data_IF_894517097595
#
_entry.id   IF_894517097595
#
_cell.length_a   1.000
_cell.length_b   1.000
_cell.length_c   1.000
_cell.angle_alpha   90.00
_cell.angle_beta   90.00
_cell.angle_gamma   90.00
#
_symmetry.space_group_name_H-M   'P 1'
#
loop_
_entity.id
_entity.type
_entity.pdbx_description
1 polymer ?
#
# COMPACT_ATOMS: atom_id res chain seq x y z
N UNK A 1 1.88 15.61 19.74
CA UNK A 1 1.36 14.42 20.74
C UNK A 1 2.75 13.12 21.03
N UNK A 2 2.93 13.10 22.25
CA UNK A 2 3.86 12.51 23.10
C UNK A 2 3.52 10.69 22.27
N UNK A 3 4.68 9.88 21.54
CA UNK A 3 3.94 8.55 21.33
C UNK A 3 4.23 7.90 22.22
N UNK A 4 2.68 6.93 22.80
CA UNK A 4 2.89 6.38 23.87
C UNK A 4 4.06 4.85 23.88
N UNK A 5 4.36 4.79 25.10
CA UNK A 5 5.30 4.06 24.92
C UNK A 5 5.16 2.45 24.39
N UNK A 6 3.76 2.00 24.37
CA UNK A 6 2.93 1.08 23.62
C UNK A 6 3.49 0.72 21.85
N UNK A 7 3.17 2.21 21.44
CA UNK A 7 3.30 2.70 20.05
C UNK A 7 4.83 1.93 19.69
N UNK A 8 5.56 2.37 20.51
CA UNK A 8 6.98 2.36 20.17
C UNK A 8 7.49 1.09 20.19
N UNK A 9 7.21 0.05 21.44
CA UNK A 9 7.07 -1.41 21.45
C UNK A 9 6.61 -2.15 20.62
N UNK A 10 5.54 -1.68 19.79
CA UNK A 10 4.57 -2.37 19.16
C UNK A 10 5.42 -2.16 17.52
N UNK A 11 5.72 -1.11 17.07
CA UNK A 11 6.31 -0.74 16.42
C UNK A 11 7.81 -1.61 15.85
N UNK A 12 8.41 -1.65 17.34
CA UNK A 12 10.35 -2.54 17.55
C UNK A 12 9.60 -3.93 17.09
N UNK A 13 8.36 -3.97 17.83
CA UNK A 13 7.96 -5.54 18.18
C UNK A 13 7.99 -6.26 16.38
N UNK A 14 7.58 -5.44 15.76
CA UNK A 14 7.14 -5.14 13.86
C UNK A 14 8.14 -5.47 13.07
N UNK A 15 9.14 -4.85 13.84
CA UNK A 15 10.22 -4.59 12.35
C UNK A 15 11.45 -5.62 13.20
N UNK A 16 11.21 -6.26 14.29
CA UNK A 16 11.95 -7.80 15.35
C UNK A 16 11.42 -9.02 14.49
N UNK A 17 10.05 -8.80 14.76
CA UNK A 17 9.36 -9.92 14.05
C UNK A 17 9.77 -10.06 12.34
N UNK A 18 9.88 -8.85 11.82
CA UNK A 18 9.87 -9.24 10.11
C UNK A 18 11.57 -9.69 9.96
N UNK A 19 12.14 -8.80 10.48
CA UNK A 19 13.51 -9.42 10.90
C UNK A 19 14.11 -10.94 11.34
N UNK A 20 13.24 -10.96 12.24
CA UNK A 20 13.38 -12.61 12.79
C UNK A 20 13.37 -13.82 11.70
N UNK A 21 12.23 -13.45 10.95
CA UNK A 21 11.37 -14.04 9.95
C UNK A 21 12.49 -14.05 8.95
N UNK A 22 12.97 -13.26 8.35
CA UNK A 22 13.92 -13.09 7.47
C UNK A 22 15.15 -13.85 7.36
N UNK A 23 15.47 -13.83 8.96
CA UNK A 23 16.76 -14.13 9.32
C UNK A 23 16.44 -16.05 9.06
N UNK A 24 15.34 -16.41 9.38
CA UNK A 24 15.17 -17.43 9.99
C UNK A 24 14.96 -18.45 8.23
N UNK A 25 14.64 -17.80 7.52
CA UNK A 25 14.77 -18.18 6.18
C UNK A 25 15.75 -18.42 5.73
N UNK A 26 17.12 -17.36 5.87
CA UNK A 26 18.68 -16.93 5.17
C UNK A 26 18.96 -18.04 6.03
N UNK A 27 18.72 -18.33 7.66
CA UNK A 27 19.52 -19.05 8.32
C UNK A 27 19.39 -20.60 8.58
N UNK A 28 17.41 -20.81 7.76
CA UNK A 28 17.49 -22.07 7.36
C UNK A 28 18.07 -22.60 6.07
N UNK A 29 18.67 -21.88 5.20
CA UNK A 29 19.46 -21.85 3.67
C UNK A 29 20.78 -22.69 4.27
N UNK A 30 20.89 -24.01 3.46
CA UNK A 30 22.13 -24.74 3.88
C UNK A 30 23.14 -24.48 3.40
N UNK A 31 23.14 -23.28 2.98
CA UNK A 31 24.69 -22.71 2.59
C UNK A 31 24.98 -21.33 2.46
N UNK A 32 24.89 -21.00 3.44
CA UNK A 32 25.33 -19.34 3.71
C UNK A 32 26.12 -18.67 2.77
N UNK A 33 27.06 -19.57 2.74
CA UNK A 33 28.61 -18.84 1.97
C UNK A 33 27.76 -18.47 0.51
N UNK A 34 27.08 -19.50 -0.11
CA UNK A 34 26.37 -18.73 -1.28
C UNK A 34 25.36 -17.92 -1.22
N UNK A 35 25.17 -17.58 -0.22
CA UNK A 35 24.45 -15.83 0.13
C UNK A 35 25.11 -14.81 0.23
N UNK A 36 26.37 -14.82 0.88
CA UNK A 36 27.66 -14.08 0.46
C UNK A 36 28.39 -13.95 -0.96
N UNK A 37 28.50 -14.83 -1.42
CA UNK A 37 28.96 -14.80 -2.97
C UNK A 37 27.88 -13.98 -3.71
N UNK A 38 26.41 -14.40 -3.64
CA UNK A 38 25.33 -13.94 -4.32
C UNK A 38 25.57 -12.00 -3.93
N UNK A 39 25.50 -12.13 -2.86
CA UNK A 39 25.61 -10.76 -2.29
C UNK A 39 26.74 -9.80 -3.03
N UNK A 40 27.33 -10.61 -2.98
CA UNK A 40 28.86 -9.78 -3.68
C UNK A 40 29.19 -9.54 -5.30
N UNK A 41 27.75 -10.40 -6.07
CA UNK A 41 27.89 -10.78 -7.42
C UNK A 41 27.04 -9.63 -8.06
N UNK A 42 26.28 -8.94 -7.15
CA UNK A 42 24.76 -8.06 -7.58
C UNK A 42 25.37 -7.13 -8.64
N UNK A 43 24.70 -7.54 -9.24
CA UNK A 43 24.76 -6.00 -10.76
C UNK A 43 24.01 -5.07 -9.98
N UNK A 44 25.13 -3.91 -9.72
CA UNK A 44 24.48 -2.37 -9.24
C UNK A 44 23.55 -1.62 -10.04
N UNK A 45 23.47 -2.08 -11.08
CA UNK A 45 22.40 -0.94 -11.85
C UNK A 45 21.09 -1.59 -11.75
N UNK A 46 20.93 -3.14 -11.94
CA UNK A 46 19.29 -3.42 -11.83
C UNK A 46 19.19 -3.34 -9.99
N UNK A 47 19.95 -3.45 -9.13
CA UNK A 47 19.72 -3.24 -7.70
C UNK A 47 19.27 -1.62 -7.96
N UNK A 48 19.78 -0.48 -8.69
CA UNK A 48 19.28 0.82 -8.12
C UNK A 48 17.72 0.88 -9.06
N UNK A 49 17.66 0.25 -10.22
CA UNK A 49 16.92 0.41 -11.12
C UNK A 49 15.06 -0.16 -10.03
N UNK A 50 15.68 -1.89 -9.05
CA UNK A 50 14.82 -1.60 -7.77
C UNK A 50 13.97 -0.71 -6.93
N UNK A 51 15.10 -0.34 -6.65
CA UNK A 51 15.28 1.18 -5.45
C UNK A 51 14.30 1.95 -6.79
N UNK A 52 14.68 2.53 -7.92
CA UNK A 52 14.05 3.45 -8.89
C UNK A 52 12.56 3.22 -8.97
N UNK A 53 12.35 1.82 -9.06
CA UNK A 53 11.07 0.62 -9.17
C UNK A 53 9.91 1.39 -8.23
N UNK A 54 10.64 1.07 -6.70
CA UNK A 54 10.33 1.38 -5.15
C UNK A 54 9.54 2.92 -4.86
N UNK A 55 10.59 3.51 -5.31
CA UNK A 55 10.90 5.03 -5.72
C UNK A 55 9.29 5.42 -6.62
N UNK A 56 9.02 5.03 -7.64
CA UNK A 56 8.21 5.58 -8.65
C UNK A 56 6.65 4.99 -7.78
N UNK A 57 6.78 3.93 -7.45
CA UNK A 57 5.70 3.06 -6.74
C UNK A 57 4.94 4.89 -5.54
N UNK A 58 5.93 5.20 -4.80
CA UNK A 58 5.94 6.13 -3.32
C UNK A 58 5.40 7.55 -4.00
N UNK A 59 6.00 7.66 -5.34
CA UNK A 59 5.97 9.21 -6.10
C UNK A 59 4.60 8.80 -6.75
N UNK A 60 4.30 7.63 -7.61
CA UNK A 60 2.59 7.83 -8.49
C UNK A 60 1.64 7.81 -7.05
N UNK A 61 1.73 6.96 -5.63
CA UNK A 61 0.93 7.02 -4.70
C UNK A 61 0.53 8.41 -4.23
N UNK A 62 1.76 9.22 -4.27
CA UNK A 62 1.40 10.69 -3.76
C UNK A 62 1.35 11.07 -4.72
N UNK A 63 1.49 11.18 -6.26
CA UNK A 63 0.72 11.81 -7.16
C UNK A 63 -0.64 11.36 -7.50
N UNK A 64 -1.32 10.09 -7.32
CA UNK A 64 -3.08 9.83 -6.66
C UNK A 64 -3.22 10.79 -6.33
N UNK A 65 -2.83 10.95 -4.61
CA UNK A 65 -3.54 11.72 -3.91
C UNK A 65 -3.84 13.04 -3.63
N UNK A 66 -2.68 13.61 -4.96
CA UNK A 66 -2.43 15.18 -5.58
C UNK A 66 -3.93 14.94 -6.25
N UNK A 67 -3.45 14.08 -7.79
CA UNK A 67 -4.70 14.66 -8.46
C UNK A 67 -6.37 14.12 -7.99
N UNK A 68 -6.34 13.49 -6.71
CA UNK A 68 -7.68 13.94 -6.21
C UNK A 68 -7.95 14.95 -5.51
N UNK A 69 -7.34 16.23 -4.83
CA UNK A 69 -7.22 17.16 -4.46
C UNK A 69 -7.46 18.24 -5.61
N UNK A 70 -7.10 17.89 -6.60
CA UNK A 70 -7.33 19.02 -7.57
C UNK A 70 -8.60 19.69 -7.93
N UNK A 71 -9.65 19.03 -7.78
CA UNK A 71 -10.88 18.92 -8.19
C UNK A 71 -11.85 20.05 -7.35
N UNK A 72 -11.12 20.10 -6.34
CA UNK A 72 -11.33 20.22 -4.60
C UNK A 72 -11.23 21.98 -4.58
N UNK A 73 -9.68 22.30 -5.56
CA UNK A 73 -9.33 23.55 -5.33
C UNK A 73 -8.33 23.35 -4.56
N UNK A 74 -7.78 22.17 -4.50
CA UNK A 74 -6.60 22.41 -3.29
C UNK A 74 -4.98 21.57 -3.86
N UNK A 75 -4.45 22.46 -3.94
CA UNK A 75 -2.86 22.33 -5.04
C UNK A 75 -1.83 22.24 -3.50
N UNK A 76 -1.74 20.80 -4.04
CA UNK A 76 -0.33 20.26 -3.02
C UNK A 76 0.68 20.39 -3.97
N UNK A 77 2.21 20.50 -3.58
CA UNK A 77 3.18 19.95 -3.78
C UNK A 77 3.05 18.42 -3.55
N UNK A 78 4.14 18.44 -4.81
CA UNK A 78 4.86 16.84 -4.79
C UNK A 78 5.42 16.11 -3.91
N UNK A 79 6.49 17.52 -3.36
CA UNK A 79 7.30 17.17 -2.13
C UNK A 79 6.18 16.22 -0.95
N UNK A 80 5.08 16.91 -1.09
CA UNK A 80 4.13 17.15 0.09
C UNK A 80 3.49 15.88 0.30
N UNK A 81 2.83 15.85 -0.90
CA UNK A 81 1.67 14.54 -1.27
C UNK A 81 2.94 12.84 -1.69
N UNK A 82 4.38 12.78 -1.86
CA UNK A 82 5.10 11.70 -1.51
C UNK A 82 5.23 11.84 0.37
N UNK A 83 5.46 12.51 0.49
CA UNK A 83 5.89 12.64 2.25
C UNK A 83 4.42 12.63 2.61
N UNK A 84 3.01 12.51 1.98
CA UNK A 84 1.98 11.65 2.44
C UNK A 84 2.00 10.35 2.41
N UNK A 85 2.16 9.78 0.99
CA UNK A 85 2.47 8.33 0.95
C UNK A 85 3.56 7.69 1.74
N UNK A 86 4.35 8.12 1.74
CA UNK A 86 5.50 7.63 2.93
C UNK A 86 4.68 7.09 4.18
N UNK A 87 3.90 8.32 4.62
CA UNK A 87 3.28 8.21 6.21
C UNK A 87 2.65 6.88 5.75
N UNK A 88 1.50 7.02 4.79
CA UNK A 88 0.69 5.91 4.48
C UNK A 88 1.52 4.48 4.71
N UNK A 89 2.65 4.58 3.53
CA UNK A 89 3.08 3.36 3.78
C UNK A 89 3.59 2.84 4.76
N UNK A 90 4.00 3.35 5.55
CA UNK A 90 4.93 3.20 6.96
C UNK A 90 4.04 2.84 8.07
N UNK A 91 2.95 3.89 8.03
CA UNK A 91 1.88 3.46 8.77
C UNK A 91 1.10 2.06 8.75
N UNK A 92 0.80 1.81 7.28
CA UNK A 92 0.22 0.47 6.87
C UNK A 92 1.38 -0.65 7.21
N UNK A 93 2.40 -0.56 7.01
CA UNK A 93 3.49 -1.77 6.96
C UNK A 93 3.53 -2.17 8.92
N UNK A 94 3.04 -0.61 9.54
CA UNK A 94 3.55 -1.50 11.42
C UNK A 94 2.25 -1.61 11.61
N UNK A 95 1.00 -1.61 10.70
CA UNK A 95 -0.85 -2.09 11.42
C UNK A 95 -1.34 -3.53 11.01
N UNK A 96 -1.57 -4.06 11.76
CA UNK A 96 -2.48 -5.39 11.16
C UNK A 96 -3.43 -5.24 9.61
N UNK A 97 -2.94 -5.95 8.71
CA UNK A 97 -3.88 -5.74 7.41
C UNK A 97 -3.90 -4.46 6.69
N UNK A 98 -2.71 -3.36 7.16
CA UNK A 98 -2.38 -2.12 6.31
C UNK A 98 -3.70 -1.79 6.79
N UNK A 99 -4.27 -1.57 7.73
CA UNK A 99 -5.05 -0.77 8.51
C UNK A 99 -5.22 0.38 8.88
N UNK A 100 -3.76 1.34 9.14
CA UNK A 100 -3.54 2.29 9.45
C UNK A 100 -3.17 3.44 8.84
N UNK A 101 -2.29 3.00 7.36
CA UNK A 101 -2.54 3.63 6.37
C UNK A 101 -3.09 4.51 5.54
N UNK A 102 -4.19 4.53 5.65
CA UNK A 102 -5.29 5.53 5.30
C UNK A 102 -5.95 6.78 5.96
N UNK A 103 -6.18 5.96 7.49
CA UNK A 103 -6.61 6.89 8.51
C UNK A 103 -5.38 8.30 8.80
N UNK A 104 -4.06 7.77 9.05
CA UNK A 104 -2.86 8.66 8.78
C UNK A 104 -2.46 9.04 8.23
N UNK A 105 -3.42 9.26 6.58
CA UNK A 105 -2.91 10.09 5.19
C UNK A 105 -4.19 10.74 5.35
N UNK A 106 -5.03 10.65 5.44
CA UNK A 106 -6.42 11.41 6.04
C UNK A 106 -6.08 12.76 7.30
N UNK A 107 -5.15 12.17 8.16
CA UNK A 107 -4.85 12.97 9.72
C UNK A 107 -4.09 13.93 9.56
N UNK A 108 -2.90 14.08 8.56
CA UNK A 108 -2.07 14.52 8.48
C UNK A 108 -2.67 15.59 6.83
N UNK A 109 -3.96 15.40 5.88
CA UNK A 109 -4.01 16.14 5.26
C UNK A 109 -5.01 17.21 6.14
N UNK A 110 -5.33 16.56 7.04
CA UNK A 110 -6.57 17.77 7.66
C UNK A 110 -6.11 18.72 8.75
N UNK A 111 -4.30 18.23 9.02
CA UNK A 111 -4.03 18.81 9.28
C UNK A 111 -2.84 20.06 8.83
N UNK A 112 -2.48 19.53 7.34
CA UNK A 112 -2.82 20.75 6.49
C UNK A 112 -3.82 21.49 6.21
N UNK A 113 -4.63 21.73 6.57
CA UNK A 113 -5.99 22.73 6.46
C UNK A 113 -6.90 22.20 5.18
N UNK A 114 -6.76 20.75 4.68
CA UNK A 114 -8.14 20.09 4.06
C UNK A 114 -8.99 19.78 4.60
N UNK A 115 -10.13 19.82 4.01
CA UNK A 115 -11.64 19.54 4.76
C UNK A 115 -11.42 18.18 4.90
N UNK A 116 -12.00 17.53 5.91
CA UNK A 116 -11.87 16.25 6.33
C UNK A 116 -12.71 14.80 5.16
N UNK A 117 -13.61 15.57 4.92
CA UNK A 117 -14.67 15.07 3.72
C UNK A 117 -13.94 14.70 2.70
N UNK A 118 -13.14 16.06 2.00
CA UNK A 118 -12.23 16.17 1.02
C UNK A 118 -10.96 15.04 1.42
N UNK A 119 -10.80 15.33 2.45
CA UNK A 119 -9.44 14.25 2.73
C UNK A 119 -9.65 12.96 2.73
N UNK A 120 -10.85 12.22 3.20
CA UNK A 120 -11.45 10.94 3.35
C UNK A 120 -11.55 10.67 2.03
N UNK A 121 -12.33 11.31 1.13
CA UNK A 121 -12.77 11.31 -0.20
C UNK A 121 -11.70 10.84 -1.07
N UNK A 122 -10.21 11.68 -1.31
CA UNK A 122 -9.21 11.61 -2.21
C UNK A 122 -8.21 10.29 -1.71
N UNK A 123 -8.55 9.66 -0.27
CA UNK A 123 -8.05 8.92 0.08
C UNK A 123 -9.01 7.52 -0.44
N UNK A 124 -10.01 7.13 0.08
CA UNK A 124 -11.17 6.34 -0.43
C UNK A 124 -11.20 6.31 -1.94
N UNK A 125 -11.54 7.13 -2.64
CA UNK A 125 -10.70 7.19 -4.58
C UNK A 125 -10.20 6.49 -4.78
N UNK A 126 -9.02 7.25 -4.37
CA UNK A 126 -7.33 6.65 -4.67
C UNK A 126 -7.31 4.84 -4.32
N UNK A 127 -7.79 4.43 -3.56
CA UNK A 127 -7.77 3.48 -3.27
C UNK A 127 -8.56 2.43 -3.57
N UNK A 128 -9.55 2.62 -3.75
CA UNK A 128 -10.58 2.06 -4.63
C UNK A 128 -10.09 2.14 -6.55
N UNK A 129 -9.33 3.11 -6.97
CA UNK A 129 -8.71 2.50 -7.73
C UNK A 129 -7.89 2.05 -8.34
N UNK A 130 -6.85 1.80 -7.24
CA UNK A 130 -5.67 1.23 -6.73
C UNK A 130 -5.90 -0.59 -6.78
N UNK A 131 -7.17 -0.93 -6.46
CA UNK A 131 -7.57 -1.97 -6.01
C UNK A 131 -8.30 -2.83 -7.98
N UNK A 132 -8.86 -1.72 -7.75
CA UNK A 132 -9.38 -2.03 -9.67
C UNK A 132 -7.88 -2.08 -10.38
N UNK A 133 -7.34 -1.72 -10.15
CA UNK A 133 -5.80 -1.53 -11.48
C UNK A 133 -5.45 -2.42 -10.74
N UNK A 134 -4.90 -3.21 -9.94
CA UNK A 134 -4.35 -4.83 -9.14
C UNK A 134 -4.85 -5.64 -10.01
N UNK A 135 -6.85 -6.21 -9.47
CA UNK A 135 -7.19 -6.71 -10.01
C UNK A 135 -7.31 -6.86 -11.48
N UNK A 136 -7.78 -5.85 -12.13
CA UNK A 136 -7.47 -6.05 -13.84
C UNK A 136 -6.08 -5.87 -14.41
N UNK A 137 -5.06 -5.68 -13.75
CA UNK A 137 -3.98 -6.47 -14.29
C UNK A 137 -3.19 -7.33 -13.62
N UNK A 138 -3.36 -8.54 -12.96
CA UNK A 138 -3.24 -9.04 -12.16
C UNK A 138 -4.39 -10.63 -13.31
N UNK A 139 -5.50 -10.36 -13.54
CA UNK A 139 -6.32 -11.10 -14.58
C UNK A 139 -5.54 -10.70 -15.98
N UNK A 140 -5.73 -9.69 -16.52
CA UNK A 140 -4.80 -9.48 -17.50
C UNK A 140 -3.64 -10.21 -18.20
N UNK A 141 -2.65 -10.27 -17.15
CA UNK A 141 -1.33 -10.61 -17.02
C UNK A 141 -1.34 -12.42 -16.66
N UNK A 142 -2.61 -12.72 -15.86
CA UNK A 142 -2.82 -14.32 -15.54
C UNK A 142 -3.19 -15.00 -16.84
N UNK A 143 -4.46 -13.95 -17.49
CA UNK A 143 -4.74 -14.83 -18.86
C UNK A 143 -3.63 -14.41 -20.25
N UNK A 144 -2.70 -13.50 -20.06
CA UNK A 144 -2.12 -13.56 -21.39
C UNK A 144 -0.66 -14.55 -21.07
N UNK A 145 -0.55 -14.92 -19.65
CA UNK A 145 0.69 -15.93 -19.15
C UNK A 145 0.00 -17.26 -18.65
N UNK A 146 -1.10 -18.04 -18.93
CA UNK A 146 -2.05 -18.91 -18.01
C UNK A 146 -1.36 -20.04 -17.86
N UNK A 147 -0.89 -20.01 -19.51
CA UNK A 147 -0.01 -21.77 -19.28
C UNK A 147 1.25 -21.65 -18.59
N UNK A 148 2.02 -20.79 -18.58
CA UNK A 148 2.69 -20.35 -17.33
C UNK A 148 2.70 -20.65 -16.48
N UNK A 149 2.15 -19.42 -15.75
CA UNK A 149 1.51 -19.30 -14.46
C UNK A 149 0.88 -20.84 -13.63
N UNK A 150 -0.16 -21.54 -14.51
CA UNK A 150 -0.41 -22.78 -14.19
C UNK A 150 0.15 -23.90 -14.07
N UNK A 151 1.96 -23.86 -14.65
CA UNK A 151 2.86 -24.56 -14.80
C UNK A 151 3.43 -24.65 -13.62
N UNK A 152 3.88 -23.21 -13.16
CA UNK A 152 4.85 -22.64 -12.17
C UNK A 152 4.00 -22.60 -10.74
N UNK A 153 2.69 -22.54 -10.73
CA UNK A 153 2.07 -22.07 -9.48
C UNK A 153 0.58 -22.63 -9.22
N UNK A 154 0.27 -23.94 -10.44
CA UNK A 154 -1.29 -24.02 -10.15
C UNK A 154 -1.39 -25.04 -9.33
N UNK A 155 -0.68 -24.85 -8.38
CA UNK A 155 -1.01 -25.91 -7.45
C UNK A 155 -1.26 -24.91 -6.44
N UNK A 156 -0.89 -23.91 -6.09
CA UNK A 156 -1.70 -22.48 -5.22
C UNK A 156 -2.41 -22.05 -5.79
N UNK A 157 -3.64 -22.22 -7.00
CA UNK A 157 -4.85 -21.71 -7.53
C UNK A 157 -5.47 -21.37 -6.22
N UNK A 158 -6.12 -22.28 -5.84
CA UNK A 158 -6.87 -22.11 -4.63
C UNK A 158 -6.41 -21.05 -3.21
N UNK A 159 -5.46 -20.41 -3.23
CA UNK A 159 -4.78 -19.22 -2.48
C UNK A 159 -4.80 -17.91 -3.69
N UNK A 160 -4.41 -18.25 -4.83
CA UNK A 160 -4.73 -16.97 -5.86
C UNK A 160 -6.14 -16.79 -5.57
N UNK A 161 -7.11 -17.76 -5.43
CA UNK A 161 -8.68 -17.33 -6.22
C UNK A 161 -9.13 -16.62 -5.13
N UNK A 162 -8.54 -16.72 -3.63
CA UNK A 162 -9.32 -16.76 -2.44
C UNK A 162 -8.81 -15.17 -2.52
N UNK A 163 -7.30 -14.61 -2.70
CA UNK A 163 -7.02 -13.84 -2.52
C UNK A 163 -7.53 -12.60 -3.52
N UNK A 164 -7.70 -13.21 -5.05
CA UNK A 164 -8.47 -12.05 -5.94
C UNK A 164 -9.77 -12.05 -5.33
N UNK A 165 -10.56 -12.90 -5.05
CA UNK A 165 -11.58 -13.03 -4.02
C UNK A 165 -11.61 -11.98 -3.08
N UNK A 166 -10.69 -11.85 -2.23
CA UNK A 166 -10.64 -10.62 -1.22
C UNK A 166 -10.12 -9.65 -2.02
N UNK A 167 -9.20 -9.08 -2.55
CA UNK A 167 -9.15 -8.13 -3.43
C UNK A 167 -10.21 -7.69 -4.33
N UNK A 168 -11.11 -8.18 -4.88
CA UNK A 168 -11.80 -8.04 -5.73
C UNK A 168 -13.08 -7.19 -4.55
N UNK A 169 -13.37 -8.00 -3.52
CA UNK A 169 -14.80 -7.40 -2.78
C UNK A 169 -14.31 -6.41 -2.28
N UNK A 170 -12.87 -5.69 -2.02
CA UNK A 170 -12.77 -4.53 -1.52
C UNK A 170 -13.28 -3.12 -2.77
N UNK A 171 -13.66 -3.67 -3.79
CA UNK A 171 -14.20 -2.71 -4.88
C UNK A 171 -15.57 -2.85 -4.37
N UNK A 172 -16.73 -3.93 -4.80
CA UNK A 172 -17.77 -3.14 -4.42
C UNK A 172 -18.02 -3.11 -2.71
N UNK A 173 -17.22 -3.34 -1.75
CA UNK A 173 -17.02 -2.30 -0.43
C UNK A 173 -16.93 -1.33 -0.38
N UNK A 174 -16.32 -1.05 -0.35
CA UNK A 174 -16.01 0.70 -0.75
C UNK A 174 -16.78 1.35 -1.59
N UNK A 175 -17.15 1.04 -2.72
CA UNK A 175 -18.34 1.34 -3.42
C UNK A 175 -19.52 1.39 -2.48
N UNK A 176 -20.04 0.16 -1.98
CA UNK A 176 -21.25 0.26 -1.10
C UNK A 176 -21.07 1.73 0.30
N UNK A 177 -20.06 1.74 0.76
CA UNK A 177 -19.36 2.22 1.87
C UNK A 177 -19.98 3.72 1.33
N UNK A 178 -19.13 3.99 -0.04
CA UNK A 178 -19.43 5.68 -0.51
C UNK A 178 -20.47 5.74 -1.11
N UNK A 179 -21.16 4.70 -1.56
CA UNK A 179 -22.40 5.33 -2.78
C UNK A 179 -24.07 5.07 -1.13
N UNK A 180 -23.63 4.14 -0.14
CA UNK A 180 -24.97 3.72 0.88
C UNK A 180 -24.31 4.72 1.92
N UNK A 181 -24.94 6.16 1.88
CA UNK A 181 -25.02 6.87 2.94
C UNK A 181 -25.86 6.41 4.17
N UNK A 182 -26.87 6.00 4.17
CA UNK A 182 -28.11 5.06 5.31
C UNK A 182 -26.94 4.12 5.75
N UNK A 183 -26.19 3.17 5.13
CA UNK A 183 -25.43 2.22 5.76
C UNK A 183 -24.19 2.94 6.57
N UNK A 184 -23.31 3.82 6.19
CA UNK A 184 -21.83 4.74 7.08
C UNK A 184 -22.91 5.24 7.92
N UNK A 185 -23.71 6.08 7.55
CA UNK A 185 -24.32 6.94 9.30
C UNK A 185 -24.78 5.38 10.07
N UNK A 186 -25.24 4.21 9.67
CA UNK A 186 -25.64 3.71 10.79
C UNK A 186 -24.00 2.91 11.24
N UNK A 187 -23.49 2.58 10.83
CA UNK A 187 -22.23 2.45 11.26
C UNK A 187 -21.36 3.47 12.24
N UNK A 188 -21.37 4.40 11.44
CA UNK A 188 -20.85 5.47 12.46
C UNK A 188 -21.63 6.20 13.53
N UNK A 189 -22.57 6.11 13.96
CA UNK A 189 -23.06 6.11 15.10
C UNK A 189 -23.36 5.04 15.77
N UNK A 190 -23.58 3.76 15.14
CA UNK A 190 -23.40 2.66 16.11
C UNK A 190 -21.97 3.11 16.84
N UNK A 191 -21.00 2.96 16.21
CA UNK A 191 -19.59 3.05 16.90
C UNK A 191 -19.49 4.62 17.69
N UNK A 192 -20.03 5.74 17.39
CA UNK A 192 -20.48 6.64 18.79
C UNK A 192 -21.13 6.28 19.90
N UNK A 193 -22.33 5.70 19.57
CA UNK A 193 -22.47 5.00 20.92
C UNK A 193 -21.84 3.89 21.49
N UNK A 194 -21.15 3.25 20.66
CA UNK A 194 -19.83 2.17 21.16
C UNK A 194 -18.78 3.36 22.18
N UNK A 195 -17.89 4.35 21.57
CA UNK A 195 -17.35 5.32 22.34
C UNK A 195 -17.85 5.96 23.14
N UNK A 196 -19.15 6.11 23.24
CA UNK A 196 -20.00 6.89 24.57
C UNK A 196 -20.29 5.84 25.79
N UNK A 197 -20.62 4.36 25.34
CA UNK A 197 -20.88 3.59 26.21
C UNK A 197 -19.27 3.28 27.09
N UNK A 198 -18.11 3.17 26.61
CA UNK A 198 -16.77 3.36 27.06
C UNK A 198 -16.22 4.52 27.52
N UNK A 199 -17.36 5.50 27.80
CA UNK A 199 -16.70 6.55 28.45
C UNK A 199 -15.62 7.50 27.50
N UNK A 200 -15.43 6.99 26.54
CA UNK A 200 -14.16 7.60 25.76
C UNK A 200 -14.74 8.78 25.02
N UNK A 201 -16.02 9.33 24.73
CA UNK A 201 -16.55 10.60 24.13
C UNK A 201 -17.55 10.94 25.24
N UNK A 202 -16.70 12.61 25.25
CA UNK A 202 -17.50 13.42 26.33
C UNK A 202 -18.60 13.54 25.77
N UNK A 203 -18.76 14.59 24.36
CA UNK A 203 -19.72 14.89 23.86
C UNK A 203 -20.30 14.09 22.64
N UNK A 204 -21.15 13.21 22.30
CA UNK A 204 -21.53 12.56 21.38
C UNK A 204 -22.74 13.29 19.99
N UNK A 205 -23.31 14.02 20.99
CA UNK A 205 -23.87 15.14 19.76
C UNK A 205 -22.90 16.13 18.79
N UNK A 206 -21.86 16.75 19.30
CA UNK A 206 -20.54 17.29 18.40
C UNK A 206 -20.13 16.25 17.55
N UNK A 207 -19.57 15.39 17.90
CA UNK A 207 -19.33 13.85 17.48
C UNK A 207 -20.12 13.54 16.11
N UNK A 208 -21.74 13.39 16.38
CA UNK A 208 -22.69 12.58 15.41
C UNK A 208 -22.52 13.67 14.26
N UNK A 209 -22.43 15.91 14.78
CA UNK A 209 -23.05 16.33 13.28
C UNK A 209 -21.94 16.82 13.04
N UNK A 210 -20.67 16.67 13.58
CA UNK A 210 -19.34 16.80 12.38
C UNK A 210 -19.08 15.14 11.63
N UNK A 211 -19.80 14.49 12.18
CA UNK A 211 -19.81 12.79 11.35
C UNK A 211 -20.43 13.06 10.01
N UNK A 212 -21.81 13.63 10.17
CA UNK A 212 -22.79 13.64 9.36
C UNK A 212 -22.33 14.72 8.32
N UNK A 213 -22.02 15.72 8.59
CA UNK A 213 -20.94 16.75 8.14
C UNK A 213 -19.90 16.71 6.99
N UNK A 214 -19.05 15.93 7.67
CA UNK A 214 -17.75 14.96 7.01
C UNK A 214 -18.37 13.89 6.00
N UNK A 215 -19.34 13.23 6.12
CA UNK A 215 -19.89 12.35 5.11
C UNK A 215 -20.36 13.17 4.02
N UNK A 216 -21.17 14.67 4.19
CA UNK A 216 -22.08 14.77 3.42
C UNK A 216 -20.81 15.59 2.35
N UNK A 217 -19.67 16.33 2.81
CA UNK A 217 -18.37 16.30 2.29
C UNK A 217 -17.98 14.88 1.46
N UNK A 218 -17.78 14.23 2.27
CA UNK A 218 -17.30 12.84 1.55
C UNK A 218 -17.91 12.40 0.02
N UNK A 219 -19.09 12.43 0.13
CA UNK A 219 -19.98 12.36 -0.99
C UNK A 219 -20.30 13.22 -1.72
N UNK A 220 -20.35 14.25 -1.65
CA UNK A 220 -20.33 15.72 -2.77
C UNK A 220 -18.90 15.23 -3.21
N UNK A 221 -17.79 15.31 -2.54
CA UNK A 221 -16.22 15.03 -3.00
C UNK A 221 -16.48 13.92 -3.87
N UNK A 222 -16.91 12.77 -3.99
CA UNK A 222 -16.28 11.38 -4.68
C UNK A 222 -17.60 11.70 -6.02
N UNK A 223 -18.98 12.23 -6.11
CA UNK A 223 -19.59 12.68 -7.32
C UNK A 223 -19.04 13.53 -8.10
N UNK A 224 -18.28 14.76 -7.71
CA UNK A 224 -17.67 15.28 -8.34
C UNK A 224 -16.38 14.57 -9.46
N UNK A 225 -15.61 13.77 -8.79
CA UNK A 225 -14.43 12.81 -9.15
C UNK A 225 -14.99 12.27 -10.29
N UNK A 226 -16.28 11.47 -10.07
CA UNK A 226 -16.60 10.52 -10.80
C UNK A 226 -17.10 11.01 -11.94
N UNK A 227 -18.40 12.43 -11.95
CA UNK A 227 -18.47 13.35 -13.16
C UNK A 227 -17.31 13.63 -14.32
N UNK A 228 -16.23 13.51 -13.78
CA UNK A 228 -14.78 14.09 -14.49
C UNK A 228 -14.05 12.46 -15.23
N UNK A 229 -14.32 12.66 -16.47
CA UNK A 229 -13.97 11.13 -16.71
C UNK A 229 -12.69 11.03 -17.09
N UNK A 230 -12.06 12.92 -17.28
CA UNK A 230 -10.22 12.92 -17.34
C UNK A 230 -9.42 12.48 -16.00
N UNK A 231 -10.34 12.83 -14.87
CA UNK A 231 -9.35 12.71 -13.67
C UNK A 231 -9.86 11.40 -13.29
N UNK A 232 -10.95 10.12 -13.40
CA UNK A 232 -10.83 8.90 -13.22
C UNK A 232 -9.96 8.27 -14.65
N UNK A 233 -9.45 8.96 -15.70
CA UNK A 233 -8.16 8.17 -16.62
C UNK A 233 -7.33 8.58 -16.09
N UNK A 234 -7.30 9.48 -15.31
CA UNK A 234 -5.78 9.65 -15.05
C UNK A 234 -5.31 9.10 -14.04
N UNK A 235 -6.10 8.92 -12.99
CA UNK A 235 -6.25 8.20 -11.95
C UNK A 235 -5.92 6.65 -12.16
N UNK A 236 -6.37 6.01 -13.37
CA UNK A 236 -6.45 4.48 -13.79
C UNK A 236 -5.40 4.79 -14.18
N UNK A 237 -4.76 5.27 -15.12
CA UNK A 237 -3.77 5.77 -15.26
C UNK A 237 -2.07 6.05 -14.34
N UNK A 238 -2.39 6.67 -12.95
CA UNK A 238 -1.35 6.70 -12.12
C UNK A 238 -1.71 5.32 -11.64
N UNK A 239 -2.50 4.67 -10.82
CA UNK A 239 -2.61 3.53 -10.62
C UNK A 239 -2.14 2.06 -10.90
N UNK A 240 -2.17 2.42 -11.96
CA UNK A 240 -1.56 1.08 -13.38
C UNK A 240 -0.15 1.07 -13.29
N UNK A 241 0.66 2.39 -13.44
CA UNK A 241 2.13 2.90 -13.30
C UNK A 241 2.59 2.09 -11.66
N UNK A 242 2.21 2.72 -10.68
CA UNK A 242 1.86 2.46 -9.56
C UNK A 242 2.00 0.96 -9.22
N UNK A 243 1.28 0.34 -9.34
CA UNK A 243 1.00 -1.43 -9.55
C UNK A 243 2.13 -1.94 -10.06
N UNK A 244 2.59 -1.59 -11.42
CA UNK A 244 3.96 -1.71 -12.19
C UNK A 244 5.00 -1.72 -11.48
N UNK A 245 5.60 -0.51 -10.84
CA UNK A 245 6.11 0.07 -10.39
C UNK A 245 6.14 -1.00 -9.14
N UNK A 246 5.61 -1.20 -8.27
CA UNK A 246 5.81 -2.41 -7.24
C UNK A 246 5.99 -3.65 -7.61
N UNK A 247 5.17 -4.61 -8.30
CA UNK A 247 5.70 -5.24 -9.33
C UNK A 247 6.98 -5.56 -9.87
N UNK A 248 7.66 -4.49 -10.61
CA UNK A 248 8.47 -5.12 -11.10
C UNK A 248 10.14 -5.01 -9.92
N UNK A 249 9.19 -4.70 -8.73
CA UNK A 249 10.61 -4.78 -7.80
C UNK A 249 11.88 -6.53 -8.08
N UNK A 250 10.44 -7.79 -7.83
CA UNK A 250 10.89 -8.73 -7.90
C UNK A 250 11.90 -8.74 -9.55
N UNK A 251 11.64 -8.17 -10.53
CA UNK A 251 12.11 -8.76 -12.00
C UNK A 251 13.33 -8.13 -11.27
N UNK A 252 13.36 -6.58 -10.96
CA UNK A 252 14.91 -6.11 -10.94
C UNK A 252 15.23 -6.78 -10.09
N UNK A 253 15.04 -7.59 -9.00
CA UNK A 253 15.98 -8.42 -8.66
C UNK A 253 16.38 -9.77 -8.61
N UNK A 254 15.23 -10.40 -9.54
CA UNK A 254 15.95 -11.36 -10.77
C UNK A 254 17.23 -11.20 -11.86
N UNK A 255 17.10 -9.69 -12.22
CA UNK A 255 18.05 -9.16 -13.12
C UNK A 255 19.55 -8.88 -12.36
N UNK A 256 19.25 -8.17 -11.54
CA UNK A 256 20.01 -7.75 -10.20
C UNK A 256 21.18 -9.22 -9.56
N UNK A 257 20.45 -10.56 -9.39
CA UNK A 257 21.05 -11.57 -9.34
C UNK A 257 21.18 -12.34 -10.39
N UNK A 258 21.65 -11.82 -11.79
CA UNK A 258 22.45 -12.39 -13.20
C UNK A 258 21.72 -13.73 -13.99
N UNK A 259 20.41 -13.55 -12.85
CA UNK A 259 19.79 -14.36 -13.57
C UNK A 259 18.76 -14.45 -14.59
N UNK A 260 18.72 -15.58 -15.91
CA UNK A 260 18.64 -14.75 -17.37
C UNK A 260 17.49 -15.94 -17.98
N UNK A 261 17.24 -16.99 -17.34
CA UNK A 261 16.10 -18.07 -17.71
C UNK A 261 15.11 -17.88 -17.93
N UNK A 262 14.49 -16.86 -17.33
CA UNK A 262 12.62 -16.28 -17.18
C UNK A 262 12.37 -15.53 -17.68
N UNK A 263 11.80 -14.86 -18.38
CA UNK A 263 11.05 -13.65 -19.17
C UNK A 263 10.40 -12.97 -18.07
N UNK A 264 10.88 -11.83 -18.31
CA UNK A 264 10.55 -10.24 -16.82
C UNK A 264 9.16 -10.28 -17.28
N UNK A 265 8.27 -10.24 -17.99
CA UNK A 265 7.06 -10.40 -17.89
C UNK A 265 6.14 -11.78 -16.87
N UNK A 266 6.35 -13.04 -17.07
CA UNK A 266 6.61 -13.94 -16.44
C UNK A 266 6.62 -13.81 -14.84
N UNK A 267 8.11 -13.43 -14.50
CA UNK A 267 8.56 -12.83 -13.36
C UNK A 267 7.48 -11.79 -12.38
N UNK A 268 6.90 -10.84 -13.36
CA UNK A 268 6.05 -9.87 -13.41
C UNK A 268 4.58 -10.29 -12.64
N UNK A 269 4.03 -11.12 -13.94
CA UNK A 269 3.12 -12.22 -13.50
C UNK A 269 2.91 -12.94 -12.05
N UNK A 270 4.09 -13.20 -12.09
CA UNK A 270 4.24 -14.46 -10.43
C UNK A 270 3.81 -13.46 -9.53
N UNK A 271 4.86 -11.66 -10.00
CA UNK A 271 4.50 -10.81 -8.64
C UNK A 271 3.29 -10.22 -8.07
N UNK A 272 2.82 -10.12 -9.29
CA UNK A 272 1.27 -9.95 -8.75
C UNK A 272 0.31 -11.08 -8.54
N UNK A 273 0.31 -12.12 -8.76
CA UNK A 273 -0.25 -13.55 -8.50
C UNK A 273 0.14 -13.36 -7.09
N UNK A 274 1.82 -13.57 -6.40
CA UNK A 274 1.90 -13.64 -4.83
C UNK A 274 1.51 -12.58 -4.51
N UNK A 275 1.44 -10.98 -5.01
CA UNK A 275 0.46 -10.12 -4.08
C UNK A 275 -0.43 -10.29 -3.47
N UNK A 276 -1.67 -10.71 -4.57
CA UNK A 276 -3.52 -10.69 -4.11
C UNK A 276 -3.22 -11.81 -3.21
N UNK A 277 -2.12 -12.66 -3.36
CA UNK A 277 -2.65 -13.81 -2.74
C UNK A 277 -2.14 -13.94 -1.24
N UNK A 278 -0.57 -12.88 -0.93
CA UNK A 278 -0.67 -12.38 0.58
C UNK A 278 -1.05 -11.53 1.10
N UNK A 279 -1.41 -10.19 0.34
CA UNK A 279 -1.90 -9.07 1.05
C UNK A 279 -2.93 -8.84 1.88
N UNK A 280 -3.66 -9.78 2.19
CA UNK A 280 -4.94 -9.73 3.14
C UNK A 280 -4.14 -10.64 4.37
N UNK A 281 -2.92 -11.01 4.89
CA UNK A 281 -2.44 -12.20 5.75
C UNK A 281 -2.80 -10.41 7.01
N UNK A 282 -3.51 -11.24 8.16
CA UNK A 282 -3.92 -10.38 9.17
C UNK A 282 -2.23 -9.97 10.08
N UNK A 283 -1.23 -9.89 9.71
CA UNK A 283 -0.46 -9.54 10.31
C UNK A 283 0.57 -8.14 9.68
N UNK A 284 1.00 -7.65 10.46
CA UNK A 284 2.20 -5.95 10.04
C UNK A 284 2.64 -5.95 8.88
N UNK A 285 2.74 -5.60 7.65
CA UNK A 285 3.04 -5.53 6.24
C UNK A 285 2.97 -6.79 5.60
N UNK A 286 2.20 -7.71 6.12
CA UNK A 286 1.90 -9.14 5.94
C UNK A 286 2.84 -10.40 6.11
N UNK A 287 3.37 -9.79 7.16
CA UNK A 287 5.02 -10.51 7.55
C UNK A 287 4.62 -12.02 7.46
N UNK A 288 5.52 -12.97 6.67
CA UNK A 288 5.05 -14.69 6.94
C UNK A 288 4.44 -15.00 5.61
N UNK A 289 3.30 -14.05 5.34
CA UNK A 289 3.12 -14.69 4.15
C UNK A 289 3.18 -14.13 3.09
N UNK A 290 3.95 -12.93 2.87
CA UNK A 290 4.84 -12.31 1.58
C UNK A 290 6.05 -13.13 1.90
N UNK A 291 7.23 -13.21 2.84
CA UNK A 291 8.12 -14.17 2.88
C UNK A 291 7.94 -15.07 2.40
N UNK A 292 6.83 -16.67 3.40
CA UNK A 292 6.86 -17.39 2.94
C UNK A 292 5.97 -17.62 1.42
N UNK A 293 5.52 -16.74 1.01
CA UNK A 293 4.64 -16.68 -0.63
C UNK A 293 6.12 -16.16 -1.66
N UNK A 294 6.67 -15.18 -1.06
CA UNK A 294 7.76 -15.73 -2.14
C UNK A 294 8.69 -16.72 -2.57
N UNK A 295 9.07 -17.27 -1.51
CA UNK A 295 9.87 -18.49 -1.71
C UNK A 295 9.10 -19.87 -2.15
N UNK A 296 7.41 -20.16 -2.12
CA UNK A 296 6.46 -20.86 -2.75
C UNK A 296 6.40 -20.32 -4.33
N UNK A 297 6.05 -18.57 -4.98
CA UNK A 297 5.77 -18.57 -5.78
C UNK A 297 6.93 -18.49 -6.81
N UNK A 298 8.53 -18.60 -6.23
CA UNK A 298 9.43 -18.04 -7.29
C UNK A 298 10.11 -18.82 -7.14
N UNK A 299 10.24 -19.93 -7.09
CA UNK A 299 11.01 -21.79 -6.24
C UNK A 299 11.52 -21.78 -7.30
N UNK A 300 10.65 -22.07 -8.70
CA UNK A 300 11.38 -22.21 -10.11
C UNK A 300 11.51 -21.40 -10.83
N UNK A 301 11.86 -20.65 -10.47
CA UNK A 301 12.43 -19.14 -10.98
C UNK A 301 13.40 -18.37 -10.75
N UNK A 302 13.79 -18.11 -9.05
CA UNK A 302 14.96 -17.68 -8.43
C UNK A 302 15.94 -19.13 -8.43
N UNK A 303 15.68 -20.48 -7.84
CA UNK A 303 15.86 -21.20 -7.44
C UNK A 303 16.59 -21.35 -6.31
N UNK A 304 17.63 -21.87 -6.37
CA UNK A 304 18.41 -21.29 -4.85
C UNK A 304 18.96 -20.39 -4.33
N UNK A 305 18.67 -19.06 -5.87
CA UNK A 305 18.66 -17.97 -5.00
C UNK A 305 17.48 -17.53 -5.04
N UNK A 306 16.65 -17.75 -4.35
CA UNK A 306 15.57 -17.38 -3.85
C UNK A 306 15.39 -17.00 -2.30
N UNK A 307 16.10 -17.49 -1.37
CA UNK A 307 16.75 -16.67 -0.15
C UNK A 307 17.03 -15.02 0.04
N UNK A 308 18.40 -14.99 -0.97
CA UNK A 308 18.84 -14.13 -1.56
C UNK A 308 18.19 -12.92 -1.79
N UNK A 309 16.95 -13.52 -2.70
CA UNK A 309 16.16 -12.85 -4.12
C UNK A 309 15.65 -12.15 -2.96
N UNK A 310 14.89 -12.84 -1.96
CA UNK A 310 13.77 -12.32 -0.88
C UNK A 310 14.37 -11.12 0.39
N UNK A 311 15.51 -11.46 0.45
CA UNK A 311 15.95 -10.31 1.40
C UNK A 311 16.51 -8.83 0.69
N UNK A 312 16.76 -9.38 -0.48
CA UNK A 312 16.99 -7.70 -1.19
C UNK A 312 15.41 -7.31 -1.46
N UNK A 313 14.85 -8.07 -1.95
CA UNK A 313 13.14 -7.79 -2.33
C UNK A 313 12.74 -6.97 -1.45
N UNK A 314 12.80 -7.73 -0.11
CA UNK A 314 12.04 -7.15 1.14
C UNK A 314 12.70 -5.79 2.18
N UNK A 315 14.29 -6.00 1.20
CA UNK A 315 14.98 -4.95 1.97
C UNK A 315 14.49 -3.43 1.25
N UNK A 316 14.59 -3.47 -0.15
CA UNK A 316 13.92 -2.43 -1.22
C UNK A 316 12.46 -2.07 -0.71
N UNK A 317 11.45 -3.23 -0.46
CA UNK A 317 10.23 -2.48 -0.56
C UNK A 317 9.43 -2.41 0.65
N UNK A 318 10.25 -3.29 1.82
CA UNK A 318 9.99 -3.08 3.24
C UNK A 318 10.81 -2.79 4.25
N UNK A 319 11.69 -3.10 4.35
CA UNK A 319 12.65 -2.44 5.46
C UNK A 319 13.26 -0.83 5.29
N UNK A 320 13.79 -0.76 4.28
CA UNK A 320 13.98 0.27 3.46
C UNK A 320 13.01 1.49 3.93
N UNK A 321 11.93 1.31 3.80
CA UNK A 321 10.47 2.46 3.73
C UNK A 321 10.03 2.63 5.52
N UNK A 322 10.28 1.31 6.36
CA UNK A 322 10.60 1.27 8.24
C UNK A 322 11.06 2.24 8.25
N UNK A 323 12.71 1.93 7.69
CA UNK A 323 13.62 2.74 8.15
C UNK A 323 13.34 4.70 8.28
N UNK A 324 12.96 4.93 6.82
CA UNK A 324 12.90 6.01 6.14
C UNK A 324 11.90 6.71 7.03
N UNK A 325 10.72 6.29 7.13
CA UNK A 325 9.31 6.38 7.60
C UNK A 325 8.90 6.56 9.35
N UNK A 326 9.99 5.65 10.04
CA UNK A 326 10.55 5.78 10.88
C UNK A 326 11.53 7.24 11.60
N UNK A 327 12.01 7.10 10.68
CA UNK A 327 13.26 8.85 10.60
C UNK A 327 12.30 9.94 10.54
N UNK A 328 10.85 10.08 9.61
CA UNK A 328 10.57 10.80 8.93
C UNK A 328 9.35 11.49 10.22
N UNK A 329 9.05 9.98 10.78
CA UNK A 329 8.08 10.13 12.07
C UNK A 329 9.08 10.94 13.22
N UNK A 330 10.01 10.58 13.49
CA UNK A 330 10.77 10.96 14.64
C UNK A 330 11.33 12.61 14.51
N UNK A 331 11.76 13.24 13.09
CA UNK A 331 12.36 14.31 12.88
C UNK A 331 11.67 15.39 11.85
N UNK A 332 10.70 14.68 11.15
CA UNK A 332 9.79 15.81 10.17
C UNK A 332 8.41 16.01 10.98
N UNK A 333 7.70 14.61 11.21
CA UNK A 333 6.19 15.02 11.56
C UNK A 333 5.84 15.29 12.61
N UNK A 334 7.12 16.24 13.68
CA UNK A 334 7.21 17.37 14.98
C UNK A 334 7.28 18.40 14.38
N UNK A 335 7.53 18.53 12.93
CA UNK A 335 7.53 20.06 12.60
C UNK A 335 5.65 20.47 11.97
N UNK A 336 5.82 21.90 12.39
CA UNK A 336 3.96 22.15 11.74
C UNK A 336 3.83 22.09 10.28
N UNK A 337 3.31 21.12 9.91
CA UNK A 337 3.06 21.16 8.19
C UNK A 337 2.41 22.28 7.49
N UNK A 338 3.05 22.76 6.61
CA UNK A 338 2.93 23.52 5.62
C UNK A 338 1.56 23.61 5.30
N UNK A 339 0.31 24.60 5.55
CA UNK A 339 -0.49 24.37 4.87
C UNK A 339 -0.85 24.30 3.45
N UNK A 340 -2.12 23.54 2.91
CA UNK A 340 -2.37 23.48 1.71
C UNK A 340 -3.59 24.54 1.35
N UNK A 341 -2.50 25.29 0.19
CA UNK A 341 -3.49 26.57 -0.62
C UNK A 341 -4.50 25.66 -1.06
N UNK A 342 -5.98 26.40 -0.73
CA UNK A 342 -7.20 26.49 -1.57
C UNK A 342 -7.03 27.48 -2.35
N UNK A 343 -7.04 26.95 -3.83
CA UNK A 343 -7.01 28.08 -5.30
C UNK A 343 -8.32 28.65 -4.71
N UNK A 344 -8.41 29.90 -4.74
CA UNK A 344 -9.93 30.52 -4.35
C UNK A 344 -10.12 30.46 -6.18
N UNK A 345 -11.47 29.56 -6.13
CA UNK A 345 -12.38 30.03 -7.53
C UNK A 345 -12.37 31.30 -8.03
N UNK A 346 -12.01 31.56 -8.74
CA UNK A 346 -12.49 33.11 -9.68
C UNK A 346 -13.70 32.60 -10.26
N UNK A 347 -15.05 32.69 -9.66
CA UNK A 347 -16.45 32.56 -10.51
C UNK A 347 -16.41 33.37 -11.92
#
# INVERSE_FOLDING_TARGET
MKQSKWSRIFNASVIVLSVAVVAFIVLSTDDLARVGEALTSLNPWWLLAAFACYGGYLICEGLGLRAMLGPHGYRMRVSDAVHLSLIGVFYGYITPGYSGGQPMQVYHMVRRKIDAGVSLSAVAARHFFNHLTIVGMTLLLWALNASYALAQVGHLTALIVIGLVMTFANVPITLAVVLNRPLVERFVLWFIRLMEKWHICRNPEKWQEKAVHTMDECQQALASLVRSPGQVLLQLVISSVQGMCLMAAPVMVYHALGLTGTAWYHVLTISFLLFVSASYAPLPGATGAQEGGFVVFFAGIFGDHAPVGLLIWRFVTFYLCLLIGCADTVFISSREPRPCVRAVMEE
#
